data_IF_374661552784
#
_entry.id   IF_374661552784
#
_cell.length_a   1.000
_cell.length_b   1.000
_cell.length_c   1.000
_cell.angle_alpha   90.00
_cell.angle_beta   90.00
_cell.angle_gamma   90.00
#
_symmetry.space_group_name_H-M   'P 1'
#
loop_
_entity.id
_entity.type
_entity.pdbx_description
1 polymer ?
#
# COMPACT_ATOMS: atom_id res chain seq x y z
N UNK A 1 -8.50 -12.15 -13.24
CA UNK A 1 -9.65 -11.65 -13.97
C UNK A 1 -9.16 -9.70 -14.29
N UNK A 2 -8.77 -9.80 -15.37
CA UNK A 2 -8.34 -8.54 -15.43
C UNK A 2 -9.99 -7.58 -15.95
N UNK A 3 -10.27 -6.41 -15.21
CA UNK A 3 -11.42 -5.73 -14.92
C UNK A 3 -10.99 -3.97 -15.90
N UNK A 4 -10.76 -4.75 -17.16
CA UNK A 4 -10.32 -3.05 -17.80
C UNK A 4 -11.41 -2.93 -18.53
N UNK A 5 -12.36 -2.86 -18.20
CA UNK A 5 -13.81 -1.93 -18.91
C UNK A 5 -14.96 -1.79 -18.41
N UNK A 6 -14.67 -1.66 -16.69
CA UNK A 6 -15.96 -0.81 -15.52
C UNK A 6 -16.19 0.40 -15.59
N UNK A 7 -16.56 1.40 -15.73
CA UNK A 7 -16.90 2.65 -15.64
C UNK A 7 -16.87 3.20 -14.74
N UNK A 8 -17.72 2.03 -13.73
CA UNK A 8 -17.97 1.68 -12.64
C UNK A 8 -17.65 1.37 -11.48
N UNK A 9 -15.85 1.07 -11.39
CA UNK A 9 -15.26 0.50 -10.52
C UNK A 9 -14.50 1.56 -9.15
N UNK A 10 -14.93 2.86 -9.50
CA UNK A 10 -15.28 4.08 -8.06
C UNK A 10 -16.07 3.70 -7.58
N UNK A 11 -17.40 2.37 -7.23
CA UNK A 11 -17.79 2.17 -6.33
C UNK A 11 -18.72 1.06 -6.63
N UNK A 12 -18.04 -0.28 -6.15
CA UNK A 12 -18.31 -1.57 -5.79
C UNK A 12 -19.71 -1.79 -4.62
N UNK A 13 -20.87 -1.90 -5.38
CA UNK A 13 -22.25 -1.76 -4.46
C UNK A 13 -21.68 -2.93 -3.58
N UNK A 14 -22.20 -2.77 -2.67
CA UNK A 14 -22.21 -4.00 -1.37
C UNK A 14 -23.56 -4.87 -1.86
N UNK A 15 -24.43 -4.88 -2.42
CA UNK A 15 -25.15 -6.04 -2.82
C UNK A 15 -24.64 -6.67 -3.82
N UNK A 16 -23.51 -6.58 -4.72
CA UNK A 16 -23.65 -7.40 -5.79
C UNK A 16 -22.76 -9.05 -5.01
N UNK A 17 -23.19 -9.87 -4.90
CA UNK A 17 -22.67 -11.25 -4.88
C UNK A 17 -21.77 -11.86 -6.01
N UNK A 18 -21.71 -10.83 -6.79
CA UNK A 18 -21.13 -11.54 -8.33
C UNK A 18 -19.04 -11.30 -7.48
N UNK A 19 -18.64 -10.49 -6.86
CA UNK A 19 -17.55 -10.30 -6.46
C UNK A 19 -17.09 -10.68 -5.03
N UNK A 20 -17.86 -11.93 -4.34
CA UNK A 20 -18.13 -12.37 -3.12
C UNK A 20 -16.54 -13.94 -3.63
N UNK A 21 -16.73 -14.07 -5.23
CA UNK A 21 -15.33 -15.47 -4.75
C UNK A 21 -14.45 -14.66 -5.52
N UNK A 22 -13.93 -13.45 -5.23
CA UNK A 22 -13.01 -12.77 -5.90
C UNK A 22 -11.99 -12.27 -5.06
N UNK A 23 -10.56 -13.34 -4.97
CA UNK A 23 -9.80 -13.39 -4.74
C UNK A 23 -8.49 -12.15 -5.06
N UNK A 24 -8.45 -12.67 -6.42
CA UNK A 24 -7.43 -10.73 -7.13
C UNK A 24 -7.80 -10.05 -7.67
N UNK A 25 -7.85 -8.90 -7.51
CA UNK A 25 -7.79 -7.37 -8.40
C UNK A 25 -6.88 -7.00 -8.84
N UNK A 26 -6.71 -6.62 -10.00
CA UNK A 26 -6.08 -5.83 -10.96
C UNK A 26 -6.58 -4.31 -11.20
N UNK A 27 -6.52 -3.15 -11.19
CA UNK A 27 -6.93 -2.06 -11.35
C UNK A 27 -5.75 -0.98 -11.96
N UNK A 28 -5.67 -1.20 -13.39
CA UNK A 28 -4.85 -0.57 -14.24
C UNK A 28 -4.97 0.09 -15.11
N UNK A 29 -4.17 1.21 -15.51
CA UNK A 29 -4.89 2.25 -16.07
C UNK A 29 -6.07 2.37 -16.68
N UNK A 30 -6.89 2.74 -15.59
CA UNK A 30 -8.33 3.67 -15.50
C UNK A 30 -7.64 5.04 -15.66
N UNK A 31 -9.22 5.96 -15.55
CA UNK A 31 -9.01 7.22 -15.10
C UNK A 31 -10.11 7.51 -14.04
N UNK A 32 -9.99 6.82 -12.90
CA UNK A 32 -10.71 6.29 -11.63
C UNK A 32 -9.91 7.69 -10.80
N UNK A 33 -10.65 8.74 -9.93
CA UNK A 33 -9.63 9.32 -9.35
C UNK A 33 -10.02 8.96 -7.95
N UNK A 34 -10.49 8.13 -7.34
CA UNK A 34 -11.15 7.70 -6.07
C UNK A 34 -11.10 5.94 -5.95
N UNK A 35 -11.03 5.26 -5.69
CA UNK A 35 -11.18 3.79 -5.48
C UNK A 35 -11.93 3.64 -4.03
N UNK A 36 -13.04 2.51 -3.86
CA UNK A 36 -13.55 1.88 -2.97
C UNK A 36 -14.29 0.73 -2.89
N UNK A 37 -13.45 0.10 -2.01
CA UNK A 37 -13.47 -1.77 -2.50
C UNK A 37 -13.60 -2.02 -0.95
N UNK A 38 -14.36 -1.51 -0.38
CA UNK A 38 -14.87 -2.05 1.05
C UNK A 38 -15.50 -3.33 1.46
N UNK A 39 -16.28 -3.73 0.01
CA UNK A 39 -17.29 -4.69 -0.30
C UNK A 39 -16.64 -6.24 -0.67
N UNK A 40 -15.22 -5.88 -0.97
CA UNK A 40 -14.68 -7.19 -1.73
C UNK A 40 -13.41 -7.99 -0.39
N UNK A 41 -14.13 -8.58 0.69
CA UNK A 41 -13.90 -9.10 1.70
C UNK A 41 -13.15 -10.65 1.48
N UNK A 42 -13.49 -11.05 0.79
CA UNK A 42 -12.93 -12.28 0.06
C UNK A 42 -11.57 -11.96 -0.69
N UNK A 43 -11.04 -10.62 -1.08
CA UNK A 43 -9.63 -10.48 -1.80
C UNK A 43 -8.55 -10.74 -0.97
N UNK A 44 -7.66 -11.47 -1.51
CA UNK A 44 -6.35 -12.14 -0.90
C UNK A 44 -5.03 -11.05 -1.37
N UNK A 45 -5.32 -10.48 -2.61
CA UNK A 45 -4.35 -10.01 -3.53
C UNK A 45 -4.94 -8.73 -4.37
N UNK A 46 -4.60 -7.56 -4.48
CA UNK A 46 -4.82 -6.29 -4.78
C UNK A 46 -3.72 -5.72 -6.03
N UNK A 47 -3.63 -5.48 -6.97
CA UNK A 47 -2.84 -4.32 -7.74
C UNK A 47 -3.46 -3.77 -7.95
N UNK A 48 -2.84 -2.32 -8.10
CA UNK A 48 -3.13 -0.84 -8.58
C UNK A 48 -1.87 -0.43 -9.07
N UNK A 49 -2.25 -0.19 -10.36
CA UNK A 49 -1.19 0.28 -11.18
C UNK A 49 -1.09 1.14 -12.30
N UNK A 50 -0.70 2.61 -12.37
CA UNK A 50 -0.86 3.55 -13.48
C UNK A 50 -1.77 3.81 -13.80
N UNK A 51 -2.31 4.29 -12.74
CA UNK A 51 -4.10 5.23 -12.29
C UNK A 51 -3.48 6.60 -12.26
N UNK A 52 -3.11 7.54 -13.65
CA UNK A 52 -2.48 8.50 -13.37
C UNK A 52 -3.25 10.03 -12.36
N UNK A 53 -4.77 9.64 -12.06
CA UNK A 53 -5.54 10.79 -11.72
C UNK A 53 -6.41 10.18 -10.30
N UNK A 54 -5.72 8.77 -10.07
CA UNK A 54 -6.24 7.95 -8.64
C UNK A 54 -5.74 8.99 -7.56
N UNK A 55 -6.47 9.34 -6.90
CA UNK A 55 -6.02 10.32 -6.03
C UNK A 55 -6.05 9.89 -4.13
N UNK A 56 -6.86 8.89 -4.30
CA UNK A 56 -7.55 7.84 -2.46
C UNK A 56 -8.08 6.82 -3.13
N UNK A 57 -7.62 6.20 -1.87
CA UNK A 57 -8.00 4.16 -2.05
C UNK A 57 -8.20 3.53 -1.04
N UNK A 58 -9.46 3.80 -0.73
CA UNK A 58 -10.10 2.89 -0.12
C UNK A 58 -10.04 1.72 0.66
N UNK A 59 -9.64 0.79 1.23
CA UNK A 59 -9.33 -0.32 1.50
C UNK A 59 -9.41 -0.96 2.83
N UNK A 60 -10.21 -0.22 3.62
CA UNK A 60 -10.38 -0.54 5.12
C UNK A 60 -11.01 -1.57 5.06
N UNK A 61 -10.64 -2.24 6.61
CA UNK A 61 -11.58 -3.76 6.62
C UNK A 61 -11.52 -5.00 5.44
N UNK A 62 -10.37 -4.92 5.14
CA UNK A 62 -10.29 -6.20 3.94
C UNK A 62 -9.54 -7.18 4.39
N UNK A 63 -9.82 -8.20 5.34
CA UNK A 63 -9.83 -8.99 6.42
C UNK A 63 -8.66 -10.25 6.08
N UNK A 64 -9.12 -10.09 4.70
CA UNK A 64 -8.19 -11.98 4.29
C UNK A 64 -7.24 -11.20 3.08
N UNK A 65 -7.17 -9.88 2.79
CA UNK A 65 -5.89 -9.29 2.18
C UNK A 65 -4.62 -9.53 2.87
N UNK A 66 -3.72 -10.31 1.94
CA UNK A 66 -2.61 -10.88 2.15
C UNK A 66 -1.21 -9.84 1.60
N UNK A 67 -1.43 -9.57 0.26
CA UNK A 67 -0.81 -8.86 -0.80
C UNK A 67 -1.46 -7.30 -1.68
N UNK A 68 -0.80 -6.68 -1.09
CA UNK A 68 -0.61 -5.22 -1.45
C UNK A 68 0.15 -4.74 -2.40
N UNK A 69 0.36 -4.46 -3.73
CA UNK A 69 1.06 -3.82 -4.43
C UNK A 69 0.35 -2.26 -5.34
N UNK A 70 1.18 -1.16 -5.12
CA UNK A 70 0.64 0.12 -5.38
C UNK A 70 1.42 0.82 -6.63
N UNK A 71 1.86 0.94 -7.57
CA UNK A 71 2.21 1.50 -8.56
C UNK A 71 1.92 2.32 -9.79
N UNK A 72 2.89 3.01 -9.71
CA UNK A 72 2.56 4.57 -10.65
C UNK A 72 1.62 5.08 -10.52
N UNK A 73 0.75 5.45 -9.22
CA UNK A 73 -0.21 6.26 -9.33
C UNK A 73 0.43 7.96 -8.76
N UNK A 74 0.72 8.31 -9.74
CA UNK A 74 1.40 9.89 -9.84
C UNK A 74 0.66 10.89 -8.92
N UNK A 75 -1.14 10.93 -8.59
CA UNK A 75 -1.37 11.61 -7.82
C UNK A 75 -2.02 11.23 -6.73
N UNK A 76 -1.66 10.27 -5.67
CA UNK A 76 -1.85 9.01 -4.54
C UNK A 76 -1.19 9.87 -3.75
N UNK A 77 -2.09 10.92 -3.08
CA UNK A 77 -1.39 11.87 -1.56
C UNK A 77 -1.26 11.16 -0.54
N UNK A 78 -2.06 10.27 -0.19
CA UNK A 78 -2.08 9.08 0.64
C UNK A 78 -2.41 7.77 0.83
N UNK A 79 -2.06 6.67 1.41
CA UNK A 79 -2.49 5.85 1.64
C UNK A 79 -2.54 4.99 3.20
N UNK A 80 -3.51 5.00 3.64
CA UNK A 80 -4.13 4.46 4.83
C UNK A 80 -3.91 2.75 4.75
N UNK A 81 -3.69 2.22 5.58
CA UNK A 81 -3.38 0.78 5.68
C UNK A 81 -4.24 0.27 7.09
N UNK A 82 -4.97 0.48 7.60
CA UNK A 82 -5.77 0.35 8.72
C UNK A 82 -6.53 -1.33 8.87
N UNK A 83 -6.37 -1.83 10.18
CA UNK A 83 -7.17 -3.16 10.61
C UNK A 83 -6.88 -3.99 8.98
N UNK A 84 -5.58 -4.72 8.46
CA UNK A 84 -5.36 -5.48 7.96
C UNK A 84 -4.98 -7.12 8.33
N UNK A 85 -5.75 -7.42 9.03
CA UNK A 85 -5.14 -8.58 9.99
C UNK A 85 -4.57 -9.81 8.98
N UNK A 86 -4.64 -10.25 7.91
CA UNK A 86 -3.82 -10.86 7.13
C UNK A 86 -2.84 -10.57 6.22
N UNK A 87 -2.39 -9.29 6.18
CA UNK A 87 -1.45 -8.55 5.43
C UNK A 87 0.12 -9.04 6.06
N UNK A 88 0.57 -9.93 5.08
CA UNK A 88 2.22 -10.07 4.90
C UNK A 88 2.95 -9.19 4.31
N UNK A 89 2.77 -8.84 2.88
CA UNK A 89 3.46 -7.97 1.98
C UNK A 89 2.75 -6.76 1.63
N UNK A 90 3.67 -5.74 1.57
CA UNK A 90 3.27 -4.44 1.17
C UNK A 90 4.36 -3.79 -0.15
N UNK A 91 4.51 -3.37 -1.21
CA UNK A 91 5.10 -2.73 -2.10
C UNK A 91 4.17 -1.67 -2.38
N UNK A 92 5.01 -0.69 -2.11
CA UNK A 92 4.59 0.53 -3.08
C UNK A 92 6.15 1.26 -4.04
N UNK A 93 5.84 1.57 -5.50
CA UNK A 93 6.72 1.67 -6.43
C UNK A 93 5.75 3.05 -6.89
N UNK A 94 6.74 4.12 -7.23
CA UNK A 94 6.97 5.17 -8.20
C UNK A 94 5.41 5.91 -7.85
N UNK A 95 4.92 5.74 -6.64
CA UNK A 95 4.20 7.12 -6.08
C UNK A 95 4.64 8.30 -5.58
N UNK A 96 5.03 9.26 -6.62
CA UNK A 96 5.86 10.32 -6.92
C UNK A 96 5.15 11.31 -5.91
N UNK A 97 3.75 11.57 -5.94
CA UNK A 97 3.31 12.37 -4.81
C UNK A 97 2.87 11.94 -3.16
N UNK A 98 3.55 10.80 -2.73
CA UNK A 98 2.42 10.38 -1.61
C UNK A 98 3.59 11.05 -0.60
N UNK A 99 3.02 11.72 0.53
CA UNK A 99 3.54 12.28 1.18
C UNK A 99 2.83 11.34 2.62
N UNK A 100 1.90 10.68 2.67
CA UNK A 100 1.71 10.46 3.73
C UNK A 100 1.89 8.41 3.79
N UNK A 101 1.90 8.05 4.74
CA UNK A 101 1.99 6.43 4.54
C UNK A 101 1.51 6.00 5.80
N UNK A 102 0.00 5.32 6.12
CA UNK A 102 -0.25 5.24 7.79
C UNK A 102 -0.16 4.00 7.76
N UNK A 103 0.08 3.21 8.52
CA UNK A 103 0.15 1.81 8.67
C UNK A 103 -0.76 1.67 10.39
N UNK A 104 -1.40 0.74 10.16
CA UNK A 104 -1.53 0.61 11.86
C UNK A 104 -2.53 -0.60 11.40
N UNK A 105 -2.62 -1.41 12.80
CA UNK A 105 -3.11 -2.66 13.11
C UNK A 105 -2.89 -3.96 12.19
N UNK A 106 -1.37 -4.08 11.42
CA UNK A 106 -1.13 -4.79 10.26
C UNK A 106 -0.15 -6.19 11.31
N UNK A 107 -1.13 -6.85 11.97
CA UNK A 107 -0.11 -8.01 13.33
C UNK A 107 0.44 -8.58 13.04
N UNK A 108 0.58 -9.25 11.16
CA UNK A 108 1.87 -10.38 11.02
C UNK A 108 2.22 -9.55 9.51
N UNK A 109 2.20 -8.36 9.34
CA UNK A 109 3.04 -8.29 8.16
C UNK A 109 5.00 -8.66 8.11
N UNK A 110 5.20 -8.62 7.34
CA UNK A 110 6.57 -9.41 6.84
C UNK A 110 7.42 -9.07 5.98
N UNK A 111 7.20 -7.73 5.42
CA UNK A 111 7.81 -7.36 4.27
C UNK A 111 7.33 -6.35 3.47
N UNK A 112 8.21 -4.75 3.55
CA UNK A 112 7.72 -3.86 3.04
C UNK A 112 8.71 -3.58 1.90
N UNK A 113 8.52 -3.06 1.09
CA UNK A 113 9.39 -2.25 0.00
C UNK A 113 8.13 -0.85 -0.56
N UNK A 114 9.18 0.28 -0.07
CA UNK A 114 8.54 1.31 -1.08
C UNK A 114 9.95 2.12 -2.00
N UNK A 115 9.62 2.35 -2.67
CA UNK A 115 10.49 3.02 -4.08
C UNK A 115 9.71 4.06 -4.79
N UNK A 116 10.77 4.92 -5.25
CA UNK A 116 10.60 6.46 -6.08
C UNK A 116 8.86 7.09 -5.67
N UNK A 117 9.03 7.40 -3.79
CA UNK A 117 8.16 8.16 -3.18
C UNK A 117 8.65 8.91 -2.70
N UNK A 118 9.11 9.89 -3.92
CA UNK A 118 10.00 11.14 -3.41
C UNK A 118 9.32 12.29 -2.50
N UNK A 119 8.13 12.14 -2.39
CA UNK A 119 7.19 13.31 -1.01
C UNK A 119 7.43 12.46 0.38
N UNK A 120 7.74 11.33 0.55
CA UNK A 120 7.38 10.64 2.27
C UNK A 120 8.58 11.44 2.52
N UNK A 121 8.14 11.85 3.71
CA UNK A 121 9.26 12.58 4.77
C UNK A 121 9.19 12.06 5.90
N UNK A 122 8.51 10.86 6.51
CA UNK A 122 8.60 10.00 7.26
C UNK A 122 8.34 8.35 7.20
N UNK A 123 8.49 7.35 8.01
CA UNK A 123 7.99 5.88 7.87
C UNK A 123 8.09 5.61 9.08
N UNK A 124 6.98 5.14 9.75
CA UNK A 124 6.90 4.62 11.37
C UNK A 124 6.77 3.03 11.09
N UNK A 125 7.60 2.65 11.51
CA UNK A 125 7.86 0.95 11.87
C UNK A 125 7.05 0.24 13.09
N UNK A 126 7.24 1.46 14.23
CA UNK A 126 6.92 1.04 15.80
C UNK A 126 6.14 -0.41 15.93
N UNK A 127 5.07 0.09 15.34
CA UNK A 127 4.03 -1.00 15.36
C UNK A 127 4.10 -2.04 14.94
N UNK A 128 5.20 -2.48 14.08
CA UNK A 128 4.67 -3.92 13.46
C UNK A 128 5.66 -4.59 13.32
N UNK A 129 4.97 -5.58 14.77
CA UNK A 129 5.93 -6.52 15.82
C UNK A 129 6.60 -7.20 14.62
N UNK A 130 6.10 -8.41 13.82
CA UNK A 130 6.40 -9.08 13.01
C UNK A 130 7.64 -8.44 11.61
N UNK A 131 7.53 -7.24 11.55
CA UNK A 131 8.54 -7.18 10.18
C UNK A 131 9.20 -7.37 10.11
N UNK A 132 10.02 -8.37 9.14
CA UNK A 132 11.27 -9.12 9.14
C UNK A 132 12.50 -8.54 7.86
N UNK A 133 11.48 -7.88 6.91
CA UNK A 133 12.44 -7.22 6.42
C UNK A 133 11.63 -5.79 5.86
N UNK A 134 12.55 -4.54 5.26
CA UNK A 134 12.25 -3.71 4.63
C UNK A 134 13.16 -3.13 3.58
N UNK A 135 12.56 -2.74 2.37
CA UNK A 135 13.33 -1.60 1.40
C UNK A 135 12.86 -0.74 1.12
N UNK A 136 13.63 0.57 1.85
CA UNK A 136 13.57 1.76 1.07
C UNK A 136 14.18 2.32 0.09
N UNK A 137 14.11 3.01 -0.57
CA UNK A 137 14.90 3.47 -1.88
C UNK A 137 14.62 4.35 -2.88
N UNK A 138 15.30 5.47 -2.72
CA UNK A 138 14.77 6.73 -3.97
C UNK A 138 14.11 7.41 -2.85
N UNK A 139 14.06 7.60 -1.56
CA UNK A 139 13.17 8.51 -1.11
C UNK A 139 13.46 9.94 -1.13
N UNK A 140 13.27 10.86 -1.63
CA UNK A 140 14.42 11.85 -1.68
C UNK A 140 14.33 12.80 -0.60
N UNK A 141 12.50 13.32 0.02
CA UNK A 141 12.30 13.43 1.15
C UNK A 141 12.56 13.37 2.43
N UNK A 142 13.24 12.03 2.48
CA UNK A 142 12.35 10.94 3.92
C UNK A 142 13.50 11.57 4.73
N UNK A 143 12.88 12.24 5.89
CA UNK A 143 14.61 12.51 6.92
C UNK A 143 14.07 11.42 8.37
N UNK A 144 13.02 10.80 8.54
CA UNK A 144 13.26 10.01 9.57
C UNK A 144 12.48 8.64 9.57
N UNK A 145 13.26 7.44 9.61
CA UNK A 145 12.55 6.00 9.66
C UNK A 145 12.20 5.51 11.52
N UNK A 146 11.58 4.97 11.66
CA UNK A 146 11.39 4.90 13.46
C UNK A 146 11.02 3.27 13.04
N UNK A 147 11.66 2.48 14.02
CA UNK A 147 11.50 1.08 13.76
C UNK A 147 11.28 0.93 15.79
N UNK A 148 10.96 -0.45 16.14
CA UNK A 148 11.39 -0.92 17.20
C UNK A 148 13.16 -1.87 16.96
N UNK A 149 14.14 -1.60 18.01
CA UNK A 149 15.19 -2.11 17.79
C UNK A 149 15.17 -3.60 18.14
N UNK A 150 14.58 -3.57 19.11
CA UNK A 150 14.35 -4.76 19.85
C UNK A 150 13.70 -6.45 19.15
N UNK A 151 13.66 -6.04 17.79
CA UNK A 151 13.05 -7.09 16.57
C UNK A 151 13.92 -7.46 15.65
N UNK A 152 14.49 -8.43 15.66
CA UNK A 152 14.68 -9.32 14.56
C UNK A 152 14.88 -9.12 13.42
N UNK A 153 15.50 -7.87 12.45
CA UNK A 153 15.38 -7.51 11.38
C UNK A 153 16.69 -8.57 10.62
N UNK A 154 15.83 -8.81 9.40
CA UNK A 154 16.74 -9.97 8.59
C UNK A 154 17.25 -9.17 7.79
N UNK A 155 16.85 -8.31 7.03
CA UNK A 155 17.22 -7.80 5.52
C UNK A 155 17.10 -6.14 5.94
N UNK A 156 17.52 -5.24 5.76
CA UNK A 156 17.14 -4.01 5.68
C UNK A 156 18.13 -3.13 4.59
N UNK A 157 17.35 -2.81 3.91
CA UNK A 157 17.78 -2.02 2.99
C UNK A 157 17.29 -0.33 2.74
N UNK A 158 18.16 0.68 2.67
CA UNK A 158 17.75 2.25 2.41
C UNK A 158 18.76 2.45 1.37
N UNK A 159 18.62 2.93 0.30
CA UNK A 159 19.28 3.44 -0.88
C UNK A 159 18.33 4.54 -1.05
N UNK A 160 19.62 5.54 -1.77
CA UNK A 160 18.88 7.06 -2.24
C UNK A 160 18.06 7.70 -2.00
N UNK A 161 18.23 7.37 -0.75
CA UNK A 161 17.36 8.55 0.44
C UNK A 161 18.38 9.97 1.17
N UNK A 162 18.87 10.86 0.43
CA UNK A 162 19.84 11.75 1.05
C UNK A 162 19.88 12.56 2.29
N UNK A 163 18.31 12.47 2.61
CA UNK A 163 17.84 13.70 3.68
C UNK A 163 17.98 12.80 5.12
N UNK A 164 17.84 11.48 5.04
CA UNK A 164 17.45 10.48 5.91
C UNK A 164 18.91 10.25 6.72
N UNK A 165 18.45 11.18 8.37
CA UNK A 165 19.32 11.69 9.48
C UNK A 165 18.60 11.19 10.83
N UNK A 166 17.47 10.41 10.81
CA UNK A 166 16.93 9.52 12.09
C UNK A 166 16.17 8.20 11.78
N UNK A 167 17.28 7.22 12.25
CA UNK A 167 16.87 5.73 12.08
C UNK A 167 16.79 5.37 13.44
#
# INVERSE_FOLDING_TARGET
MSLIDLPKLSNIPATTNYFQSLQQLEITKTYISELHLSNLTNLLTLRIAANSILKTIDIAHMPQLNYIDIEYNGELLTLKLENLPSLQTLTIVSNTKLISLDMENLPIIRTISVTDSAQLKTINLKKLDTLSSFELSSLGNLKSISFNSARSLNNISINSSPLLKNI
#
